data_IF_845775491888
#
_entry.id   IF_845775491888
#
_cell.length_a   1.000
_cell.length_b   1.000
_cell.length_c   1.000
_cell.angle_alpha   90.00
_cell.angle_beta   90.00
_cell.angle_gamma   90.00
#
_symmetry.space_group_name_H-M   'P 1'
#
loop_
_entity.id
_entity.type
_entity.pdbx_description
1 polymer ?
#
# COMPACT_ATOMS: atom_id res chain seq x y z
N UNK A 1 36.49 3.48 17.69
CA UNK A 1 35.92 4.97 17.26
C UNK A 1 33.84 4.64 17.43
N UNK A 2 33.62 5.12 18.02
CA UNK A 2 32.34 5.34 18.54
C UNK A 2 31.61 5.28 17.17
N UNK A 3 30.61 4.27 17.12
CA UNK A 3 29.38 4.65 15.88
C UNK A 3 28.78 5.56 15.93
N UNK A 4 29.23 6.89 16.89
CA UNK A 4 27.83 7.73 16.62
C UNK A 4 28.06 8.62 15.84
N UNK A 5 26.59 9.07 15.12
CA UNK A 5 26.45 9.77 13.81
C UNK A 5 26.88 11.53 14.11
N UNK A 6 26.90 11.93 15.02
CA UNK A 6 27.80 13.06 15.95
C UNK A 6 28.59 12.80 17.70
N UNK A 7 30.06 12.74 17.35
CA UNK A 7 30.48 12.56 18.27
C UNK A 7 31.46 14.25 18.52
N UNK A 8 32.36 13.58 19.32
CA UNK A 8 33.07 14.44 19.83
C UNK A 8 34.78 14.35 20.02
N UNK A 9 35.53 15.08 19.67
CA UNK A 9 36.56 14.90 19.56
C UNK A 9 37.77 14.99 20.74
N UNK A 10 38.57 14.43 20.64
CA UNK A 10 39.55 14.61 22.19
C UNK A 10 39.96 16.24 22.00
N UNK A 11 40.05 16.99 21.27
CA UNK A 11 40.39 18.76 20.95
C UNK A 11 39.26 19.44 22.15
N UNK A 12 37.86 19.24 22.25
CA UNK A 12 37.12 19.76 22.52
C UNK A 12 37.89 20.87 24.22
N UNK A 13 37.65 21.86 24.35
CA UNK A 13 37.79 22.45 25.47
C UNK A 13 36.75 22.96 26.08
N UNK A 14 35.60 21.85 26.75
CA UNK A 14 34.52 22.27 27.19
C UNK A 14 33.88 23.71 27.58
N UNK A 15 33.96 24.58 26.62
CA UNK A 15 33.42 25.72 25.91
C UNK A 15 32.03 25.75 26.75
N UNK A 16 30.79 24.64 26.59
CA UNK A 16 29.91 24.66 26.84
C UNK A 16 28.80 25.33 25.73
N UNK A 17 29.21 26.33 24.77
CA UNK A 17 28.16 26.96 23.68
C UNK A 17 27.86 25.84 23.37
N UNK A 18 27.85 24.46 22.96
CA UNK A 18 27.20 23.92 21.71
C UNK A 18 26.27 23.39 23.29
N UNK A 19 25.74 23.20 24.75
CA UNK A 19 24.78 22.97 25.43
C UNK A 19 23.60 23.81 25.11
N UNK A 20 23.84 25.33 25.28
CA UNK A 20 23.27 26.39 24.70
C UNK A 20 22.40 26.40 23.49
N UNK A 21 22.87 25.72 22.73
CA UNK A 21 22.79 26.04 21.03
C UNK A 21 21.66 24.87 20.78
N UNK A 22 21.87 23.75 21.80
CA UNK A 22 20.53 22.37 21.61
C UNK A 22 19.64 22.88 21.73
N UNK A 23 18.40 22.72 20.86
CA UNK A 23 17.09 22.84 21.21
C UNK A 23 16.53 21.13 21.53
N UNK A 24 17.04 20.29 21.47
CA UNK A 24 16.65 19.09 22.29
C UNK A 24 17.31 18.99 23.45
N UNK A 25 17.99 19.86 23.70
CA UNK A 25 18.98 19.12 25.41
C UNK A 25 19.93 18.13 24.83
N UNK A 26 20.36 17.55 24.33
CA UNK A 26 21.03 16.20 23.67
C UNK A 26 22.22 16.70 24.14
N UNK A 27 22.96 17.77 24.47
CA UNK A 27 24.54 17.45 25.32
C UNK A 27 25.00 18.12 26.28
N UNK A 28 25.09 17.11 27.31
CA UNK A 28 26.37 17.14 28.67
C UNK A 28 27.22 17.60 28.69
N UNK A 29 27.50 17.88 29.75
CA UNK A 29 29.03 17.91 29.87
C UNK A 29 29.58 16.57 31.14
N UNK A 30 30.48 15.99 30.20
CA UNK A 30 31.30 15.08 31.03
C UNK A 30 32.71 15.13 31.08
N UNK A 31 33.27 14.72 32.08
CA UNK A 31 35.08 14.88 32.30
C UNK A 31 35.36 16.27 31.83
N UNK A 32 35.15 17.59 31.54
CA UNK A 32 35.16 18.71 31.16
C UNK A 32 34.91 18.68 29.66
N UNK A 33 34.27 17.65 29.07
CA UNK A 33 34.17 17.81 27.58
C UNK A 33 32.50 17.39 27.03
N UNK A 34 32.26 17.86 26.29
CA UNK A 34 30.74 17.67 25.67
C UNK A 34 30.88 16.31 25.67
N UNK A 35 29.52 15.57 25.56
CA UNK A 35 29.32 14.52 25.25
C UNK A 35 27.76 14.06 24.90
N UNK A 36 27.10 13.48 23.57
CA UNK A 36 26.07 13.51 22.88
C UNK A 36 25.05 12.62 23.49
N UNK A 37 24.10 12.93 23.73
CA UNK A 37 23.31 11.84 24.54
C UNK A 37 22.37 11.43 23.50
N UNK A 38 21.50 10.23 23.59
CA UNK A 38 20.65 9.60 22.48
C UNK A 38 19.48 10.38 21.85
N UNK A 39 19.38 11.81 22.46
CA UNK A 39 18.42 12.72 22.41
C UNK A 39 18.58 13.36 21.09
N UNK A 40 20.16 13.33 20.94
CA UNK A 40 20.17 14.00 19.20
C UNK A 40 19.34 13.54 18.10
N UNK A 41 19.30 14.50 17.64
CA UNK A 41 18.29 15.20 16.32
C UNK A 41 19.14 14.98 14.80
N UNK A 42 20.36 15.06 14.74
CA UNK A 42 21.43 15.62 14.01
C UNK A 42 21.18 16.05 13.14
N UNK A 43 21.03 17.71 14.06
CA UNK A 43 20.17 18.73 13.06
C UNK A 43 21.43 19.85 13.18
N UNK A 44 22.74 19.38 13.41
CA UNK A 44 24.15 20.63 12.95
C UNK A 44 24.35 21.62 13.49
N UNK A 45 23.46 21.89 14.45
CA UNK A 45 23.49 23.38 14.98
C UNK A 45 25.27 23.63 15.94
N UNK A 46 25.22 22.37 16.68
CA UNK A 46 26.62 22.09 17.39
C UNK A 46 28.13 22.20 16.73
N UNK A 47 27.66 21.42 15.48
CA UNK A 47 28.78 21.85 14.88
C UNK A 47 29.46 22.71 14.38
N UNK A 48 28.53 24.02 13.82
CA UNK A 48 28.24 25.13 13.71
C UNK A 48 28.85 26.36 14.85
N UNK A 49 28.57 26.17 16.03
CA UNK A 49 28.68 27.12 16.72
C UNK A 49 29.99 26.74 17.42
N UNK A 50 31.00 25.35 16.99
CA UNK A 50 32.33 24.86 18.14
C UNK A 50 33.21 26.06 17.42
N UNK A 51 34.06 26.28 18.59
CA UNK A 51 35.07 27.38 17.93
C UNK A 51 36.18 26.37 17.81
N UNK A 52 36.36 25.08 18.06
CA UNK A 52 37.83 24.11 17.72
C UNK A 52 37.23 23.15 16.42
N UNK A 53 36.00 23.43 16.42
CA UNK A 53 35.27 22.09 15.59
C UNK A 53 35.40 20.69 15.62
N UNK A 54 35.61 20.75 17.41
CA UNK A 54 36.04 19.47 18.20
C UNK A 54 34.46 18.62 18.16
N UNK A 55 33.00 19.04 17.68
CA UNK A 55 32.06 18.65 17.52
C UNK A 55 32.14 18.15 16.01
N UNK A 56 32.44 16.67 15.57
CA UNK A 56 32.16 16.36 14.38
C UNK A 56 30.71 15.41 14.00
N UNK A 57 30.00 15.95 13.04
CA UNK A 57 29.11 15.34 12.12
C UNK A 57 29.33 14.44 11.45
N UNK A 58 29.08 12.90 11.70
CA UNK A 58 30.22 12.18 9.95
C UNK A 58 28.67 12.67 9.04
N UNK A 59 29.37 13.18 7.99
CA UNK A 59 28.22 12.79 6.88
C UNK A 59 28.05 11.84 6.90
N UNK A 60 27.24 11.08 6.35
CA UNK A 60 26.64 9.90 6.13
C UNK A 60 27.31 9.70 5.17
N UNK A 61 28.56 9.33 4.47
CA UNK A 61 29.24 8.51 3.68
C UNK A 61 28.01 7.63 3.12
N UNK A 62 27.83 8.16 2.08
CA UNK A 62 26.56 7.42 1.33
C UNK A 62 27.43 5.70 1.50
N UNK A 63 26.67 5.05 2.35
CA UNK A 63 27.81 3.96 2.42
C UNK A 63 27.06 2.80 1.39
N UNK A 64 28.08 2.53 0.64
CA UNK A 64 28.30 1.58 -0.41
C UNK A 64 26.78 0.84 0.00
N UNK A 65 25.66 1.08 -0.26
CA UNK A 65 24.63 -0.24 0.32
C UNK A 65 24.69 -0.96 -0.90
N UNK A 66 25.25 -2.19 0.00
CA UNK A 66 26.06 -3.33 -1.02
C UNK A 66 24.45 -4.26 -1.92
N UNK A 67 24.63 -3.73 -2.91
CA UNK A 67 23.69 -3.86 -3.84
C UNK A 67 22.78 -5.13 -3.91
N UNK A 68 21.91 -4.99 -3.07
CA UNK A 68 20.67 -6.00 -2.95
C UNK A 68 20.17 -6.15 -4.23
N UNK A 69 20.33 -7.51 -4.41
CA UNK A 69 19.55 -7.71 -5.98
C UNK A 69 17.95 -8.61 -5.64
N UNK A 70 17.02 -7.56 -6.25
CA UNK A 70 15.72 -8.69 -6.17
C UNK A 70 14.58 -7.10 -5.89
N UNK A 71 13.82 -7.43 -6.20
CA UNK A 71 12.51 -6.98 -6.08
C UNK A 71 11.55 -8.30 -5.52
N UNK A 72 11.52 -8.55 -3.81
CA UNK A 72 10.56 -8.39 -3.22
C UNK A 72 9.19 -8.11 -2.95
N UNK A 73 8.22 -9.42 -2.56
CA UNK A 73 7.41 -8.86 -2.69
C UNK A 73 6.53 -9.61 -1.70
N UNK A 74 5.78 -9.04 -0.47
CA UNK A 74 4.66 -10.03 0.75
C UNK A 74 3.27 -10.22 0.52
N UNK A 75 3.13 -11.42 0.34
CA UNK A 75 2.41 -11.92 -0.12
C UNK A 75 1.33 -12.46 1.00
N UNK A 76 0.32 -11.35 1.37
CA UNK A 76 -0.72 -11.48 2.12
C UNK A 76 -2.21 -12.83 2.37
N UNK A 77 -1.92 -13.48 3.22
CA UNK A 77 -2.89 -14.24 3.61
C UNK A 77 -3.79 -13.64 4.20
N UNK A 78 -5.33 -14.01 3.99
CA UNK A 78 -6.87 -13.63 3.96
C UNK A 78 -7.09 -14.64 4.23
N UNK A 79 -8.25 -15.37 5.12
CA UNK A 79 -8.90 -16.55 5.32
C UNK A 79 -8.58 -17.78 5.29
N UNK A 80 -7.05 -18.28 5.11
CA UNK A 80 -6.17 -19.23 4.43
C UNK A 80 -5.82 -19.42 2.78
N UNK A 81 -6.54 -17.89 2.42
CA UNK A 81 -5.87 -18.09 0.86
C UNK A 81 -5.20 -16.44 0.39
N UNK A 82 -4.73 -16.53 -0.41
CA UNK A 82 -4.22 -15.13 -0.87
C UNK A 82 -4.70 -14.28 -1.43
N UNK A 83 -4.64 -13.05 -0.33
CA UNK A 83 -5.08 -11.69 -1.16
C UNK A 83 -4.96 -11.23 -2.26
N UNK A 84 -5.78 -11.04 -3.02
CA UNK A 84 -5.73 -10.54 -4.54
C UNK A 84 -4.56 -9.50 -4.90
N UNK A 85 -4.32 -8.51 -3.73
CA UNK A 85 -3.24 -7.46 -3.76
C UNK A 85 -2.02 -8.05 -3.93
N UNK A 86 -1.58 -9.56 -3.25
CA UNK A 86 -0.28 -10.11 -3.69
C UNK A 86 -0.10 -10.52 -5.41
N UNK A 87 -1.49 -10.51 -5.78
CA UNK A 87 -0.78 -10.57 -7.42
C UNK A 87 -0.66 -9.54 -8.64
N UNK A 88 -1.40 -8.81 -8.01
CA UNK A 88 -1.20 -6.90 -8.78
C UNK A 88 0.11 -6.50 -7.89
N UNK A 89 0.56 -7.06 -7.55
CA UNK A 89 2.05 -6.91 -6.95
C UNK A 89 3.10 -7.24 -7.33
N UNK A 90 3.13 -9.07 -7.69
CA UNK A 90 3.59 -9.54 -8.25
C UNK A 90 3.83 -9.10 -9.60
N UNK A 91 3.09 -8.79 -10.45
CA UNK A 91 2.62 -8.63 -11.26
C UNK A 91 3.13 -6.88 -12.11
N UNK A 92 3.13 -5.81 -10.99
CA UNK A 92 4.19 -4.91 -11.20
C UNK A 92 5.84 -5.24 -10.57
N UNK A 93 6.29 -6.33 -9.31
CA UNK A 93 7.21 -6.57 -9.33
C UNK A 93 8.05 -7.22 -10.63
N UNK A 94 7.57 -7.99 -11.52
CA UNK A 94 7.88 -8.42 -13.13
C UNK A 94 8.80 -7.20 -13.80
N UNK A 95 7.42 -6.03 -13.56
CA UNK A 95 7.54 -5.21 -14.79
C UNK A 95 9.17 -4.52 -13.88
N UNK A 96 9.23 -4.39 -13.05
CA UNK A 96 10.05 -3.18 -12.30
C UNK A 96 11.40 -3.73 -12.05
N UNK A 97 11.39 -5.56 -11.82
CA UNK A 97 12.48 -6.35 -12.33
C UNK A 97 13.06 -6.65 -13.59
N UNK A 98 12.08 -6.39 -14.52
CA UNK A 98 12.48 -6.36 -15.97
C UNK A 98 13.43 -5.19 -16.19
N UNK A 99 12.70 -4.04 -15.75
CA UNK A 99 13.86 -3.15 -16.19
C UNK A 99 15.06 -3.09 -15.59
N UNK A 100 15.09 -3.47 -14.16
CA UNK A 100 16.42 -3.63 -13.09
C UNK A 100 17.27 -4.86 -13.30
N UNK A 101 16.60 -6.01 -14.54
CA UNK A 101 17.55 -7.08 -14.57
C UNK A 101 17.74 -7.78 -13.36
N UNK A 102 16.46 -7.95 -12.91
CA UNK A 102 16.85 -8.70 -11.00
C UNK A 102 15.84 -9.85 -10.89
N UNK A 103 16.18 -10.53 -10.36
CA UNK A 103 14.92 -11.51 -9.85
C UNK A 103 13.75 -11.24 -9.19
N UNK A 104 12.36 -11.83 -8.92
CA UNK A 104 11.22 -10.98 -8.67
C UNK A 104 11.47 -12.55 -7.00
N UNK A 105 11.14 -12.35 -5.74
CA UNK A 105 11.41 -12.73 -4.79
C UNK A 105 9.62 -12.48 -4.06
N UNK A 106 9.06 -13.59 -3.35
CA UNK A 106 7.61 -13.67 -3.29
C UNK A 106 8.02 -14.00 -1.11
N UNK A 107 7.69 -13.06 -0.23
CA UNK A 107 7.67 -13.67 0.97
C UNK A 107 6.34 -14.28 1.42
N UNK A 108 5.97 -15.19 2.02
CA UNK A 108 4.73 -15.39 2.86
C UNK A 108 4.83 -16.06 3.94
N UNK A 109 4.27 -15.37 5.24
CA UNK A 109 3.51 -16.50 6.34
C UNK A 109 2.50 -16.73 6.48
N UNK A 110 2.61 -17.80 7.56
CA UNK A 110 0.94 -18.01 7.96
C UNK A 110 1.11 -19.51 8.66
N UNK A 111 0.21 -20.39 8.34
CA UNK A 111 0.21 -21.86 8.26
C UNK A 111 -0.34 -21.81 7.00
N UNK A 112 -0.28 -23.35 6.85
CA UNK A 112 -0.37 -24.53 5.76
C UNK A 112 -0.51 -24.30 4.41
N UNK A 113 0.94 -23.30 4.23
CA UNK A 113 1.03 -22.55 2.97
C UNK A 113 1.78 -23.19 1.79
N UNK A 114 1.89 -24.47 1.28
CA UNK A 114 2.44 -25.61 0.60
C UNK A 114 1.10 -24.82 -0.85
N UNK A 115 -0.19 -25.07 -0.70
CA UNK A 115 -1.13 -24.39 -1.71
C UNK A 115 -0.66 -22.76 -2.20
N UNK A 116 -0.55 -21.75 -1.33
CA UNK A 116 -0.42 -20.44 -1.35
C UNK A 116 0.87 -20.25 -2.45
N UNK A 117 2.15 -20.97 -2.04
CA UNK A 117 3.91 -20.86 -2.30
C UNK A 117 3.59 -21.24 -3.80
N UNK A 118 2.74 -22.21 -4.51
CA UNK A 118 2.98 -22.80 -6.07
C UNK A 118 1.89 -21.92 -6.45
N UNK A 119 1.21 -21.21 -5.75
CA UNK A 119 0.45 -20.38 -6.88
C UNK A 119 0.97 -18.95 -6.73
N UNK A 120 1.76 -18.72 -6.18
CA UNK A 120 2.75 -17.18 -5.88
C UNK A 120 3.91 -17.81 -7.40
N UNK A 121 4.49 -19.18 -7.45
CA UNK A 121 5.13 -19.67 -8.28
C UNK A 121 4.55 -19.29 -9.71
N UNK A 122 3.41 -20.17 -10.19
CA UNK A 122 2.60 -20.06 -11.21
C UNK A 122 2.65 -18.58 -11.67
N UNK A 123 2.26 -17.31 -11.06
CA UNK A 123 2.28 -15.98 -11.57
C UNK A 123 4.14 -15.52 -11.03
N UNK A 124 4.18 -16.34 -11.61
CA UNK A 124 5.90 -15.70 -11.62
C UNK A 124 7.03 -15.33 -10.87
N UNK A 125 6.93 -15.77 -9.49
CA UNK A 125 7.79 -15.47 -8.48
C UNK A 125 9.07 -16.25 -9.17
N UNK A 126 10.25 -15.90 -9.05
CA UNK A 126 11.46 -16.18 -9.09
C UNK A 126 11.92 -17.16 -7.93
N UNK A 127 11.72 -16.78 -6.06
CA UNK A 127 11.90 -17.39 -5.19
C UNK A 127 10.88 -17.44 -4.37
N UNK A 128 10.22 -18.35 -3.81
CA UNK A 128 9.03 -17.87 -3.06
C UNK A 128 10.03 -18.41 -1.28
N UNK A 129 10.02 -17.32 -0.33
CA UNK A 129 10.12 -17.75 0.78
C UNK A 129 8.51 -17.90 1.87
N UNK A 130 9.09 -19.30 2.56
CA UNK A 130 7.79 -19.81 3.20
C UNK A 130 8.17 -19.78 4.79
N UNK A 131 7.54 -19.26 5.19
CA UNK A 131 7.80 -19.10 6.78
C UNK A 131 6.19 -19.84 7.53
N UNK A 132 6.01 -21.40 7.21
CA UNK A 132 4.46 -21.99 7.69
C UNK A 132 5.15 -22.76 9.13
N UNK A 133 4.03 -21.97 10.09
CA UNK A 133 3.96 -22.41 11.39
C UNK A 133 2.67 -22.08 12.17
N UNK A 134 2.26 -23.53 13.07
CA UNK A 134 0.69 -22.94 13.21
C UNK A 134 0.33 -21.85 13.96
N UNK A 135 0.77 -21.43 14.82
CA UNK A 135 1.36 -20.40 15.77
C UNK A 135 0.88 -19.32 14.93
N UNK A 136 1.21 -18.90 13.60
CA UNK A 136 1.11 -18.08 12.48
C UNK A 136 0.03 -18.28 12.09
N UNK A 137 -1.40 -18.82 12.34
CA UNK A 137 -2.55 -18.99 11.60
C UNK A 137 -2.96 -17.54 11.72
N UNK A 138 -3.04 -17.05 12.97
CA UNK A 138 -3.67 -15.47 12.93
C UNK A 138 -2.66 -14.71 13.28
N UNK A 139 -2.60 -13.60 12.40
CA UNK A 139 -2.19 -11.99 11.94
C UNK A 139 -1.83 -11.73 13.22
N UNK A 140 -0.51 -11.53 13.48
CA UNK A 140 -0.51 -10.33 14.53
C UNK A 140 0.83 -9.67 14.30
N UNK A 141 0.87 -8.32 14.36
CA UNK A 141 2.02 -7.20 13.64
C UNK A 141 3.50 -7.66 14.15
N UNK A 142 3.53 -8.33 15.58
CA UNK A 142 5.12 -8.10 16.03
C UNK A 142 5.71 -9.70 15.52
N UNK A 143 5.21 -11.03 15.58
CA UNK A 143 5.34 -12.05 14.99
C UNK A 143 6.09 -11.93 13.03
N UNK A 144 5.27 -10.90 12.57
CA UNK A 144 5.03 -11.09 11.16
C UNK A 144 5.78 -9.92 11.09
N UNK A 145 6.46 -8.66 11.60
CA UNK A 145 7.19 -8.06 11.45
C UNK A 145 8.73 -8.89 11.37
N UNK A 146 8.76 -9.25 12.54
CA UNK A 146 10.19 -9.83 13.03
C UNK A 146 10.47 -10.73 11.62
N UNK A 147 10.18 -11.81 11.50
CA UNK A 147 10.31 -12.62 10.69
C UNK A 147 10.11 -11.91 9.09
N UNK A 148 9.67 -11.30 8.29
CA UNK A 148 9.75 -10.71 7.80
C UNK A 148 11.32 -9.60 7.72
N UNK A 149 11.67 -8.56 8.52
CA UNK A 149 12.62 -8.14 8.83
C UNK A 149 13.94 -8.92 8.60
N UNK A 150 13.91 -10.29 9.47
CA UNK A 150 14.88 -11.33 9.29
C UNK A 150 15.47 -11.54 7.66
N UNK A 151 13.96 -12.01 6.87
CA UNK A 151 14.31 -12.13 5.87
C UNK A 151 14.60 -10.71 4.97
N UNK A 152 14.61 -9.88 4.81
CA UNK A 152 15.09 -8.74 4.90
C UNK A 152 16.48 -8.69 4.93
N UNK A 153 17.04 -8.64 5.88
CA UNK A 153 18.33 -9.10 6.09
C UNK A 153 19.11 -10.36 5.88
N UNK A 154 18.66 -11.48 5.39
CA UNK A 154 18.98 -12.49 5.10
C UNK A 154 19.10 -12.28 3.24
N UNK A 155 18.36 -12.19 2.89
CA UNK A 155 18.32 -12.37 1.17
C UNK A 155 18.80 -10.82 0.76
N UNK A 156 18.37 -9.75 1.24
CA UNK A 156 19.59 -8.35 1.24
C UNK A 156 18.76 -8.02 0.13
N UNK A 157 17.48 -7.55 -0.33
CA UNK A 157 16.31 -7.34 -1.45
C UNK A 157 16.51 -6.02 -1.68
N UNK A 158 16.62 -5.30 -2.89
CA UNK A 158 16.64 -3.69 -3.62
C UNK A 158 15.37 -3.08 -3.20
N UNK A 159 14.05 -3.68 -3.58
CA UNK A 159 13.25 -3.33 -3.26
C UNK A 159 12.20 -4.67 -2.53
N UNK A 160 11.29 -3.56 -1.51
CA UNK A 160 10.18 -4.54 -0.61
C UNK A 160 9.31 -3.83 -1.08
N UNK A 161 7.90 -4.59 -1.55
CA UNK A 161 6.52 -4.26 -1.84
C UNK A 161 5.60 -4.62 -0.94
N UNK A 162 4.49 -4.22 -0.06
CA UNK A 162 3.45 -4.49 0.36
C UNK A 162 2.62 -4.21 0.12
N UNK A 163 1.03 -4.66 0.44
CA UNK A 163 -0.16 -3.83 0.19
C UNK A 163 -0.44 -3.43 1.11
N UNK A 164 -1.41 -2.45 0.29
CA UNK A 164 -1.50 -1.20 1.58
C UNK A 164 -3.41 -1.32 2.34
N UNK A 165 -3.21 -2.64 2.58
CA UNK A 165 -4.18 -3.50 3.26
C UNK A 165 -4.76 -3.00 4.50
N UNK A 166 -5.40 -3.29 5.31
CA UNK A 166 -5.03 -3.19 7.16
C UNK A 166 -3.88 -3.64 8.17
N UNK A 167 -3.81 -4.99 7.10
CA UNK A 167 -2.24 -5.81 7.70
C UNK A 167 -1.21 -4.98 7.30
N UNK A 168 -1.16 -4.70 6.13
CA UNK A 168 0.05 -4.50 5.48
C UNK A 168 0.73 -2.99 5.94
N UNK A 169 -0.37 -1.94 5.84
CA UNK A 169 -0.32 -0.93 7.03
C UNK A 169 0.23 -1.08 8.60
N UNK A 170 -0.47 -2.21 8.63
CA UNK A 170 0.01 -2.24 9.91
C UNK A 170 1.49 -2.54 10.60
N UNK A 171 1.96 -3.45 9.61
CA UNK A 171 3.29 -4.38 9.69
C UNK A 171 4.07 -3.68 8.96
N UNK A 172 3.88 -2.73 7.56
CA UNK A 172 4.81 -2.33 6.78
C UNK A 172 5.85 -0.58 7.67
N UNK A 173 5.55 -0.31 8.48
CA UNK A 173 6.09 0.77 8.97
C UNK A 173 7.19 0.08 10.33
N UNK A 174 6.73 -1.31 10.84
CA UNK A 174 7.21 -1.38 11.61
C UNK A 174 8.54 -2.82 11.47
N UNK A 175 8.47 -2.96 10.17
CA UNK A 175 9.42 -3.55 9.20
C UNK A 175 10.47 -2.36 8.88
N UNK A 176 10.00 -1.23 8.44
CA UNK A 176 10.40 -0.35 8.03
C UNK A 176 11.53 -0.07 9.08
N UNK A 177 10.88 0.59 10.57
CA UNK A 177 11.54 0.78 11.45
C UNK A 177 12.92 -0.27 11.85
N UNK A 178 12.65 -1.37 11.84
CA UNK A 178 13.40 -2.49 12.50
C UNK A 178 14.85 -2.79 11.25
N UNK A 179 14.65 -2.34 9.97
CA UNK A 179 15.89 -2.39 9.17
C UNK A 179 16.53 -0.86 8.50
N UNK A 180 15.85 0.21 9.83
CA UNK A 180 16.06 1.59 9.51
C UNK A 180 15.89 1.83 7.99
N UNK A 181 15.21 1.52 7.33
CA UNK A 181 14.90 2.19 5.91
C UNK A 181 13.53 2.92 5.96
N UNK A 182 13.95 3.67 4.37
CA UNK A 182 12.48 4.40 4.39
C UNK A 182 11.56 3.43 3.54
N UNK A 183 10.38 4.21 4.22
CA UNK A 183 9.24 3.28 3.43
C UNK A 183 7.99 4.66 3.24
N UNK A 184 7.42 4.46 1.62
CA UNK A 184 6.40 4.99 1.03
C UNK A 184 5.02 4.32 1.60
N UNK A 185 4.26 5.07 2.24
CA UNK A 185 3.16 4.54 2.15
C UNK A 185 1.88 5.23 0.87
N UNK A 186 0.90 3.91 0.93
CA UNK A 186 -0.10 4.17 -0.13
C UNK A 186 -0.03 4.72 -1.49
N UNK A 187 1.17 4.10 -2.15
CA UNK A 187 1.65 4.17 -3.66
C UNK A 187 0.94 4.06 -4.58
N UNK A 188 0.28 4.95 -5.53
CA UNK A 188 -0.42 4.66 -6.50
C UNK A 188 0.39 4.53 -8.17
N UNK A 189 1.51 4.92 -7.90
CA UNK A 189 2.47 4.34 -9.13
C UNK A 189 3.79 4.28 -8.70
N UNK A 190 4.55 3.50 -9.15
CA UNK A 190 5.88 2.89 -9.33
C UNK A 190 6.55 2.45 -10.21
N UNK A 191 7.83 3.16 -10.50
CA UNK A 191 8.76 3.24 -11.66
C UNK A 191 9.92 3.37 -11.09
N UNK A 192 11.06 2.81 -12.35
CA UNK A 192 12.31 3.14 -11.98
C UNK A 192 12.89 4.17 -12.63
N UNK A 193 14.12 5.05 -12.15
CA UNK A 193 15.07 5.99 -12.80
C UNK A 193 15.66 5.18 -13.22
N UNK A 194 15.42 5.39 -14.72
CA UNK A 194 16.51 4.57 -15.85
C UNK A 194 17.96 5.20 -15.31
N UNK A 195 18.46 6.35 -15.13
CA UNK A 195 19.91 6.94 -14.60
C UNK A 195 20.74 6.16 -13.30
N UNK A 196 19.42 6.13 -12.09
CA UNK A 196 20.32 6.02 -11.07
C UNK A 196 19.64 4.39 -10.50
N UNK A 197 18.72 3.95 -11.48
CA UNK A 197 18.32 2.54 -10.78
C UNK A 197 17.17 2.77 -9.64
N UNK A 198 16.87 3.91 -8.88
CA UNK A 198 16.14 4.11 -7.57
C UNK A 198 14.75 3.99 -8.50
N UNK A 199 13.78 3.49 -7.18
CA UNK A 199 12.50 3.25 -7.25
C UNK A 199 11.79 4.63 -6.89
N UNK A 200 11.16 5.15 -7.50
CA UNK A 200 10.01 6.44 -7.63
C UNK A 200 8.96 5.64 -7.23
N UNK A 201 8.53 6.43 -5.95
CA UNK A 201 6.94 6.09 -5.33
C UNK A 201 6.40 7.58 -5.06
N UNK A 202 5.19 7.32 -6.67
CA UNK A 202 4.49 8.45 -6.37
C UNK A 202 3.26 8.08 -5.42
N UNK A 203 2.83 8.77 -4.24
CA UNK A 203 1.73 8.79 -3.98
C UNK A 203 0.82 9.89 -3.35
N UNK A 204 -0.63 9.87 -3.63
CA UNK A 204 -1.24 10.99 -3.07
C UNK A 204 -0.92 11.37 -1.59
N UNK A 205 -0.73 12.68 -1.28
CA UNK A 205 -1.07 12.61 -0.04
C UNK A 205 -2.14 14.60 -0.15
N UNK A 206 -2.23 14.84 0.76
CA UNK A 206 -3.39 15.83 1.43
C UNK A 206 -4.66 15.87 0.86
N UNK A 207 -5.25 14.20 0.98
CA UNK A 207 -6.51 13.91 0.31
C UNK A 207 -6.21 13.94 -1.06
N UNK A 208 -5.10 13.78 -1.28
CA UNK A 208 -4.62 12.80 -3.06
C UNK A 208 -4.55 14.45 -3.88
N UNK A 209 -4.86 15.70 -3.22
CA UNK A 209 -4.46 17.20 -3.70
C UNK A 209 -3.05 17.25 -4.35
N UNK A 210 -2.24 16.27 -3.80
CA UNK A 210 -1.13 16.72 -4.57
C UNK A 210 -0.35 15.45 -4.48
N UNK A 211 0.59 14.87 -5.98
CA UNK A 211 1.03 13.88 -6.03
C UNK A 211 2.53 14.00 -5.53
N UNK A 212 2.94 13.13 -4.86
CA UNK A 212 4.47 13.29 -4.00
C UNK A 212 5.08 12.08 -4.83
N UNK A 213 6.19 12.41 -5.51
CA UNK A 213 7.21 11.51 -6.45
C UNK A 213 8.49 11.15 -4.73
N UNK A 214 8.64 10.41 -4.25
CA UNK A 214 9.16 10.15 -3.18
C UNK A 214 10.20 8.68 -3.44
N UNK A 215 11.39 9.23 -3.56
CA UNK A 215 13.12 8.29 -3.43
C UNK A 215 13.62 8.25 -2.31
N UNK A 216 14.09 6.83 -2.05
CA UNK A 216 15.02 6.29 -1.01
C UNK A 216 16.67 5.96 -1.29
N UNK A 217 17.50 6.92 -1.77
CA UNK A 217 18.51 6.95 -2.06
C UNK A 217 19.68 6.16 -1.28
N UNK A 218 19.95 6.60 -0.20
CA UNK A 218 20.40 5.80 0.95
C UNK A 218 20.41 4.87 1.75
N UNK A 219 18.92 4.06 1.37
CA UNK A 219 18.72 2.55 2.32
C UNK A 219 18.09 1.90 1.49
N UNK A 220 18.58 0.70 2.06
CA UNK A 220 17.81 -0.28 1.67
C UNK A 220 17.18 -1.23 2.41
N UNK A 221 16.05 -2.38 2.24
CA UNK A 221 15.60 -2.46 1.21
C UNK A 221 14.75 -0.77 0.91
N UNK A 222 14.28 -0.56 -0.82
CA UNK A 222 13.42 0.64 -1.10
C UNK A 222 11.84 0.22 -0.42
N UNK A 223 10.84 0.58 0.02
CA UNK A 223 9.76 0.15 0.80
C UNK A 223 8.92 0.54 0.73
N UNK A 224 7.87 -0.25 -0.18
CA UNK A 224 6.80 0.93 -0.62
C UNK A 224 5.59 0.25 -0.09
N UNK A 225 4.55 0.39 0.74
CA UNK A 225 3.06 -0.03 0.47
C UNK A 225 2.15 0.69 -0.61
N UNK A 226 2.01 -0.51 -1.32
CA UNK A 226 0.80 -0.18 -2.85
C UNK A 226 -0.58 0.02 -2.51
N UNK A 227 -0.97 0.82 -2.66
CA UNK A 227 -2.53 0.88 -3.17
C UNK A 227 -2.81 -0.47 -3.97
N UNK A 228 -4.22 -1.19 -3.28
CA UNK A 228 -4.69 -2.59 -3.29
C UNK A 228 -5.89 -1.62 -5.33
N UNK A 229 -5.58 -2.92 -6.30
CA UNK A 229 -6.85 -1.90 -7.22
C UNK A 229 -6.38 -1.32 -8.18
N UNK A 230 -4.31 -1.29 -7.67
CA UNK A 230 -3.96 0.00 -9.01
C UNK A 230 -3.04 -0.47 -9.96
N UNK A 231 -2.93 -1.77 -9.80
CA UNK A 231 -1.88 -2.59 -10.74
C UNK A 231 -2.77 -3.99 -11.45
N UNK A 232 -2.80 -4.46 -12.53
CA UNK A 232 -3.14 -5.50 -13.23
C UNK A 232 -2.95 -7.11 -12.58
N UNK A 233 -3.66 -8.33 -11.95
CA UNK A 233 -2.71 -8.85 -11.45
C UNK A 233 -1.65 -9.40 -12.51
N UNK A 234 -0.73 -10.26 -11.85
CA UNK A 234 0.20 -10.78 -12.63
C UNK A 234 -0.37 -12.70 -13.47
N UNK A 235 -0.26 -12.57 -15.20
CA UNK A 235 -0.38 -13.66 -15.63
C UNK A 235 -0.05 -15.08 -14.85
N UNK A 236 -1.11 -16.10 -14.83
CA UNK A 236 -0.71 -17.46 -14.60
C UNK A 236 0.00 -18.07 -15.75
N UNK A 237 1.43 -18.52 -15.21
CA UNK A 237 2.30 -19.37 -16.34
C UNK A 237 2.20 -20.55 -15.79
N UNK A 238 1.98 -20.99 -17.12
CA UNK A 238 1.82 -23.32 -16.87
C UNK A 238 3.04 -23.55 -16.00
N UNK A 239 4.24 -23.03 -16.57
CA UNK A 239 5.69 -23.59 -16.13
C UNK A 239 6.60 -22.91 -15.71
N UNK A 240 6.71 -22.93 -14.47
CA UNK A 240 6.93 -22.24 -13.25
C UNK A 240 8.55 -22.55 -12.96
N UNK A 241 9.63 -21.76 -12.98
CA UNK A 241 11.29 -22.12 -12.91
C UNK A 241 11.38 -22.06 -11.50
N UNK A 242 10.44 -21.23 -10.37
CA UNK A 242 10.65 -21.04 -9.17
C UNK A 242 11.08 -21.73 -8.45
N UNK A 243 11.98 -21.42 -7.56
CA UNK A 243 12.49 -22.02 -6.29
C UNK A 243 11.72 -21.91 -4.68
N UNK A 244 10.59 -23.01 -3.91
CA UNK A 244 10.63 -22.88 -2.64
C UNK A 244 11.30 -22.93 -1.63
N UNK A 245 11.60 -21.91 -0.85
CA UNK A 245 12.56 -22.06 0.40
C UNK A 245 11.87 -21.74 1.40
N UNK A 246 11.62 -22.81 2.33
CA UNK A 246 11.19 -23.12 3.73
C UNK A 246 12.25 -22.18 4.35
N UNK A 247 11.89 -21.79 5.56
CA UNK A 247 12.29 -20.91 6.59
C UNK A 247 12.37 -21.46 8.12
N UNK A 248 12.93 -21.38 8.66
CA UNK A 248 13.16 -22.05 10.01
C UNK A 248 12.27 -21.04 10.52
N UNK A 249 11.52 -20.79 11.83
CA UNK A 249 10.20 -19.60 11.95
C UNK A 249 10.99 -20.62 14.00
N UNK A 250 11.80 -19.15 14.34
CA UNK A 250 11.77 -19.40 15.89
C UNK A 250 11.10 -18.54 16.11
N UNK A 251 10.30 -18.93 16.76
CA UNK A 251 9.14 -17.99 17.59
C UNK A 251 9.49 -17.51 19.31
N UNK A 252 10.79 -18.18 19.85
CA UNK A 252 11.27 -17.79 20.92
C UNK A 252 11.88 -16.42 20.91
N UNK A 253 12.41 -16.06 20.11
CA UNK A 253 13.09 -15.12 19.25
C UNK A 253 12.21 -13.97 19.26
N UNK A 254 11.24 -14.14 18.84
CA UNK A 254 9.80 -13.21 18.52
C UNK A 254 9.21 -12.44 19.89
N UNK A 255 8.94 -11.29 19.94
CA UNK A 255 8.27 -10.53 20.92
C UNK A 255 6.82 -10.21 20.88
N UNK A 256 6.35 -11.33 21.12
CA UNK A 256 4.84 -11.67 20.79
C UNK A 256 3.52 -10.91 22.39
N UNK A 257 2.81 -9.97 22.01
CA UNK A 257 2.55 -8.33 23.08
C UNK A 257 0.69 -8.73 22.44
N UNK A 258 0.44 -9.48 21.52
CA UNK A 258 -0.46 -9.35 20.88
C UNK A 258 -1.36 -10.57 21.03
N UNK A 259 -2.52 -11.24 21.92
CA UNK A 259 -3.35 -11.79 21.99
C UNK A 259 -4.96 -11.60 21.41
N UNK A 260 -5.03 -12.61 20.30
CA UNK A 260 -6.23 -12.45 19.37
C UNK A 260 -7.11 -13.03 19.83
N UNK A 261 -8.77 -12.61 20.80
CA UNK A 261 -9.48 -13.35 21.49
C UNK A 261 -10.74 -13.95 20.38
N UNK A 262 -10.78 -13.46 19.37
CA UNK A 262 -11.80 -13.59 18.67
C UNK A 262 -12.21 -13.03 17.28
N UNK A 263 -12.87 -12.78 16.20
CA UNK A 263 -13.07 -12.12 15.18
C UNK A 263 -14.44 -12.13 15.32
N UNK A 264 -15.33 -10.76 14.79
CA UNK A 264 -16.51 -10.32 14.64
C UNK A 264 -17.04 -10.18 13.11
N UNK A 265 -17.63 -11.11 12.62
CA UNK A 265 -18.16 -10.57 11.37
C UNK A 265 -18.80 -9.47 10.41
N UNK A 266 -18.56 -8.47 9.99
CA UNK A 266 -19.31 -7.13 10.13
C UNK A 266 -20.61 -7.71 8.98
N UNK A 267 -21.68 -7.14 9.12
CA UNK A 267 -22.65 -7.63 8.06
C UNK A 267 -22.55 -7.68 7.09
N UNK A 268 -23.34 -9.09 5.84
CA UNK A 268 -22.94 -9.14 5.00
C UNK A 268 -23.31 -8.52 3.87
N UNK A 269 -22.75 -7.08 3.56
CA UNK A 269 -22.22 -6.20 2.51
C UNK A 269 -21.22 -6.31 1.44
N UNK A 270 -21.34 -7.29 0.26
CA UNK A 270 -20.20 -7.36 -0.49
C UNK A 270 -19.20 -6.20 -0.19
N UNK A 271 -18.07 -6.08 0.02
CA UNK A 271 -17.01 -5.50 0.71
C UNK A 271 -17.15 -4.59 -1.35
N UNK A 272 -17.04 -3.08 -1.24
CA UNK A 272 -17.17 -2.50 -2.78
C UNK A 272 -15.68 -2.92 -3.13
N UNK A 273 -14.64 -2.80 -2.27
CA UNK A 273 -13.46 -2.89 -2.94
C UNK A 273 -13.48 -4.19 -3.50
N UNK A 274 -13.87 -5.50 -3.42
CA UNK A 274 -13.81 -6.87 -3.58
C UNK A 274 -14.99 -7.35 -5.27
N UNK A 275 -16.11 -6.49 -5.18
CA UNK A 275 -17.04 -6.23 -6.30
C UNK A 275 -16.39 -6.37 -7.54
N UNK A 276 -16.95 -7.49 -8.20
CA UNK A 276 -16.77 -7.22 -9.83
C UNK A 276 -17.22 -6.46 -10.20
N UNK A 277 -19.00 -6.41 -10.06
CA UNK A 277 -19.72 -5.04 -10.34
C UNK A 277 -19.64 -4.38 -9.46
N UNK A 278 -20.03 -3.11 -9.78
CA UNK A 278 -20.27 -2.08 -8.69
C UNK A 278 -21.18 -1.35 -9.52
N UNK A 279 -22.37 -0.55 -9.06
CA UNK A 279 -23.68 0.16 -9.54
C UNK A 279 -23.18 1.41 -8.54
N UNK A 280 -22.89 2.40 -8.88
CA UNK A 280 -22.75 3.45 -8.02
C UNK A 280 -23.66 4.88 -8.17
N UNK A 281 -24.45 5.27 -7.15
CA UNK A 281 -25.17 6.85 -7.06
C UNK A 281 -24.31 8.07 -6.90
N UNK A 282 -24.80 8.80 -7.72
CA UNK A 282 -24.46 10.03 -7.20
C UNK A 282 -25.58 11.11 -6.74
N UNK A 283 -24.81 12.61 -6.68
CA UNK A 283 -26.47 13.23 -6.45
C UNK A 283 -27.12 13.27 -7.17
N UNK A 284 -26.99 13.40 -8.50
CA UNK A 284 -28.28 13.20 -9.53
C UNK A 284 -29.02 12.58 -9.10
N UNK A 285 -29.09 11.54 -8.34
CA UNK A 285 -30.43 10.80 -7.78
C UNK A 285 -31.24 11.81 -7.14
N UNK A 286 -30.93 13.07 -6.61
CA UNK A 286 -32.18 13.94 -5.78
C UNK A 286 -32.50 13.36 -4.41
N UNK A 287 -32.98 12.20 -3.97
CA UNK A 287 -33.03 11.75 -2.95
C UNK A 287 -32.47 10.73 -2.20
N UNK A 288 -32.67 9.86 -1.41
CA UNK A 288 -32.20 8.87 -0.42
C UNK A 288 -32.66 7.56 -1.25
N UNK A 289 -34.34 7.93 -1.42
CA UNK A 289 -35.16 6.74 -2.12
C UNK A 289 -34.48 6.48 -3.72
N UNK A 290 -34.11 6.84 -4.56
CA UNK A 290 -33.28 6.82 -5.50
C UNK A 290 -32.22 5.57 -5.61
N UNK A 291 -31.25 5.31 -4.11
CA UNK A 291 -30.53 4.21 -3.57
C UNK A 291 -31.05 2.98 -3.78
N UNK A 292 -32.66 2.55 -3.43
CA UNK A 292 -33.34 1.62 -3.66
C UNK A 292 -33.34 0.92 -4.79
N UNK A 293 -33.18 1.87 -5.92
CA UNK A 293 -33.19 1.76 -7.33
C UNK A 293 -31.68 0.72 -8.06
N UNK A 294 -31.29 1.89 -7.22
CA UNK A 294 -29.52 1.06 -7.44
C UNK A 294 -28.98 0.32 -6.94
N UNK A 295 -29.36 -0.42 -5.71
CA UNK A 295 -29.41 -1.48 -4.79
C UNK A 295 -30.46 -2.70 -5.63
N UNK A 296 -31.46 -2.56 -6.41
CA UNK A 296 -32.13 -3.28 -7.28
C UNK A 296 -31.41 -3.65 -8.59
N UNK A 297 -30.45 -2.76 -9.06
CA UNK A 297 -29.83 -3.11 -10.46
C UNK A 297 -28.60 -3.62 -9.84
N UNK A 298 -28.22 -3.24 -8.63
CA UNK A 298 -26.75 -3.79 -8.13
C UNK A 298 -27.07 -5.47 -8.03
N UNK A 299 -28.32 -5.74 -6.99
CA UNK A 299 -28.80 -7.05 -6.79
C UNK A 299 -28.78 -7.93 -8.50
N UNK A 300 -29.47 -7.24 -9.23
CA UNK A 300 -29.93 -7.91 -10.21
C UNK A 300 -28.97 -8.47 -11.25
N UNK A 301 -27.57 -7.65 -11.61
CA UNK A 301 -26.47 -7.67 -11.59
C UNK A 301 -25.52 -8.75 -10.76
N UNK A 302 -25.63 -8.97 -9.91
CA UNK A 302 -24.64 -9.32 -8.50
C UNK A 302 -23.77 -8.75 -8.18
N UNK A 303 -23.58 -7.60 -8.21
CA UNK A 303 -22.74 -6.30 -7.95
C UNK A 303 -23.02 -5.62 -6.72
N UNK A 304 -21.73 -5.22 -6.46
CA UNK A 304 -22.13 -4.26 -5.12
C UNK A 304 -22.60 -2.65 -5.22
N UNK A 305 -23.17 -1.75 -4.31
CA UNK A 305 -23.59 -0.84 -4.05
C UNK A 305 -22.66 0.39 -3.69
N UNK A 306 -22.20 1.02 -5.05
CA UNK A 306 -20.97 2.33 -4.59
C UNK A 306 -21.80 3.54 -4.59
N UNK A 307 -21.78 4.75 -3.88
CA UNK A 307 -21.67 6.12 -3.72
C UNK A 307 -20.53 7.18 -3.91
N UNK A 308 -21.15 8.35 -4.72
CA UNK A 308 -19.79 9.15 -4.53
C UNK A 308 -19.96 9.96 -3.40
N UNK A 309 -19.15 10.95 -2.86
CA UNK A 309 -18.93 11.91 -1.44
C UNK A 309 -20.38 12.39 -1.09
N UNK A 310 -20.73 13.09 -2.06
CA UNK A 310 -22.19 14.49 -1.86
C UNK A 310 -23.12 13.51 -1.24
N UNK A 311 -23.22 12.13 -1.68
CA UNK A 311 -24.50 11.24 -1.45
C UNK A 311 -24.20 10.66 -0.32
N UNK A 312 -22.75 10.98 0.41
CA UNK A 312 -22.41 10.40 1.58
C UNK A 312 -22.75 11.63 2.80
N UNK A 313 -22.05 12.62 2.47
CA UNK A 313 -22.37 14.11 2.83
C UNK A 313 -23.57 14.01 3.23
N UNK A 314 -24.60 14.18 2.38
CA UNK A 314 -25.93 14.29 2.72
C UNK A 314 -26.71 13.20 3.56
N UNK A 315 -25.72 12.04 3.67
CA UNK A 315 -26.59 10.45 4.75
C UNK A 315 -27.00 9.86 3.83
N UNK A 316 -27.20 9.77 2.62
CA UNK A 316 -28.19 8.80 1.95
C UNK A 316 -27.81 7.28 2.18
N UNK A 317 -26.42 6.91 2.46
CA UNK A 317 -25.60 5.90 2.16
C UNK A 317 -24.49 6.59 3.48
N UNK A 318 -23.90 4.93 3.93
CA UNK A 318 -23.05 4.58 4.53
C UNK A 318 -21.32 5.14 3.93
N UNK A 319 -20.48 6.19 4.49
CA UNK A 319 -19.09 5.95 4.15
C UNK A 319 -18.40 5.00 3.26
N UNK A 320 -18.85 4.09 4.05
CA UNK A 320 -18.27 2.64 3.43
C UNK A 320 -18.65 1.95 2.00
N UNK A 321 -19.53 2.56 1.19
CA UNK A 321 -20.07 2.78 -0.21
C UNK A 321 -19.39 3.76 -0.83
N UNK A 322 -18.68 4.60 0.11
CA UNK A 322 -17.79 5.71 -0.57
C UNK A 322 -16.53 5.46 -1.82
N UNK A 323 -16.83 5.76 -2.82
CA UNK A 323 -15.67 5.52 -4.41
C UNK A 323 -15.54 6.86 -4.39
N UNK A 324 -13.94 6.99 -4.60
CA UNK A 324 -12.79 8.21 -4.91
C UNK A 324 -12.14 7.86 -3.91
N UNK A 325 -11.13 9.08 -4.57
CA UNK A 325 -9.75 9.39 -3.39
C UNK A 325 -9.65 9.44 -2.17
N UNK A 326 -10.66 9.96 -1.65
CA UNK A 326 -11.18 9.96 -0.36
C UNK A 326 -12.16 9.00 0.04
N UNK A 327 -12.12 8.27 -0.83
CA UNK A 327 -12.87 6.93 -0.20
C UNK A 327 -12.05 5.59 -0.39
N UNK A 328 -13.09 4.72 -0.84
CA UNK A 328 -12.20 3.45 -1.35
C UNK A 328 -11.88 3.54 -2.90
N UNK A 329 -11.03 2.32 -3.07
CA UNK A 329 -10.42 2.32 -4.64
C UNK A 329 -11.12 1.26 -5.23
N UNK A 330 -11.57 1.07 -6.17
CA UNK A 330 -12.25 0.15 -6.75
C UNK A 330 -11.82 -0.25 -8.34
N UNK A 331 -11.87 -1.45 -8.53
CA UNK A 331 -11.43 -1.98 -10.09
C UNK A 331 -12.24 -3.54 -9.91
N UNK A 332 -13.63 -3.03 -10.51
CA UNK A 332 -14.84 -3.61 -10.97
C UNK A 332 -14.01 -4.41 -12.72
N UNK A 333 -14.85 -5.40 -13.14
CA UNK A 333 -14.54 -5.44 -14.32
C UNK A 333 -15.85 -4.75 -14.58
N UNK A 334 -16.76 -4.46 -14.24
CA UNK A 334 -18.12 -3.38 -14.77
C UNK A 334 -18.24 -2.35 -13.44
N UNK A 335 -18.18 -1.30 -13.67
CA UNK A 335 -18.57 0.42 -12.89
C UNK A 335 -19.88 1.04 -13.86
N UNK A 336 -20.82 0.72 -12.86
CA UNK A 336 -22.03 2.13 -13.71
C UNK A 336 -22.37 3.16 -12.50
N UNK A 337 -21.89 4.22 -13.23
CA UNK A 337 -21.82 5.54 -13.05
C UNK A 337 -23.36 5.97 -13.21
N UNK A 338 -24.43 6.49 -12.30
CA UNK A 338 -25.41 6.17 -12.27
C UNK A 338 -25.21 7.84 -11.27
N UNK A 339 -25.89 9.04 -12.04
CA UNK A 339 -25.94 10.53 -11.89
C UNK A 339 -24.97 11.25 -11.03
N UNK A 340 -23.69 10.48 -11.65
CA UNK A 340 -22.21 11.34 -11.20
C UNK A 340 -21.83 11.96 -12.18
N UNK A 341 -21.74 13.41 -11.61
CA UNK A 341 -20.83 14.18 -12.41
C UNK A 341 -19.44 14.33 -13.24
N UNK A 342 -18.49 13.33 -12.12
CA UNK A 342 -17.09 12.51 -12.41
C UNK A 342 -16.00 13.96 -12.04
N UNK A 343 -16.30 14.55 -10.77
CA UNK A 343 -15.29 14.81 -10.83
C UNK A 343 -13.85 14.29 -10.82
N UNK A 344 -12.92 15.01 -10.32
CA UNK A 344 -11.50 14.15 -10.68
C UNK A 344 -10.94 13.55 -9.61
N UNK A 345 -11.96 13.59 -8.26
CA UNK A 345 -11.88 12.72 -7.09
C UNK A 345 -12.08 11.97 -6.99
N UNK A 346 -13.55 11.87 -7.56
CA UNK A 346 -14.32 10.27 -7.91
C UNK A 346 -13.84 9.36 -8.84
N UNK A 347 -13.19 9.81 -10.03
CA UNK A 347 -12.69 9.85 -10.85
C UNK A 347 -11.68 8.47 -10.34
N UNK A 348 -10.92 9.35 -9.67
CA UNK A 348 -9.37 8.66 -9.12
C UNK A 348 -9.58 7.53 -8.47
N UNK A 349 -10.89 7.16 -7.84
CA UNK A 349 -11.14 5.86 -7.23
C UNK A 349 -11.81 4.92 -8.43
N UNK A 350 -11.94 5.16 -9.24
CA UNK A 350 -12.51 3.96 -10.38
C UNK A 350 -12.31 3.84 -12.06
N UNK A 351 -11.41 5.16 -12.36
CA UNK A 351 -10.75 5.20 -13.30
C UNK A 351 -9.78 3.75 -13.97
N UNK A 352 -9.63 3.12 -12.67
CA UNK A 352 -8.58 2.05 -13.31
C UNK A 352 -9.61 0.47 -13.87
N UNK A 353 -10.99 0.84 -13.50
CA UNK A 353 -12.49 -0.33 -13.94
C UNK A 353 -12.38 -0.95 -15.48
N UNK A 354 -12.67 -2.14 -15.63
CA UNK A 354 -12.16 -2.48 -17.17
C UNK A 354 -13.15 -1.72 -18.00
N UNK A 355 -14.53 -2.05 -17.80
CA UNK A 355 -15.81 -0.92 -18.11
C UNK A 355 -16.38 0.09 -17.63
N UNK A 356 -16.69 1.14 -17.85
CA UNK A 356 -17.33 2.52 -17.09
C UNK A 356 -18.51 2.71 -18.23
N UNK A 357 -19.97 2.29 -17.31
CA UNK A 357 -20.95 2.80 -17.79
C UNK A 357 -21.40 4.01 -17.35
N UNK A 358 -21.73 5.20 -17.65
CA UNK A 358 -22.00 6.24 -17.21
C UNK A 358 -24.03 6.36 -17.94
N UNK A 359 -24.69 7.11 -16.58
CA UNK A 359 -26.05 7.40 -17.49
C UNK A 359 -26.38 9.15 -16.32
N UNK A 360 -26.34 9.62 -16.82
CA UNK A 360 -26.52 11.28 -16.68
C UNK A 360 -27.64 11.97 -17.60
N UNK A 361 -28.14 13.05 -16.91
CA UNK A 361 -28.88 13.85 -17.67
C UNK A 361 -28.48 14.97 -18.56
N UNK A 362 -26.98 15.24 -18.22
CA UNK A 362 -26.06 16.06 -18.29
C UNK A 362 -25.36 15.79 -19.06
N UNK A 363 -25.60 15.82 -20.90
CA UNK A 363 -24.38 15.47 -21.94
C UNK A 363 -22.83 15.71 -21.80
N UNK A 364 -22.65 16.86 -20.92
CA UNK A 364 -21.46 17.98 -20.95
C UNK A 364 -20.69 17.10 -19.85
N UNK A 365 -21.29 15.81 -18.84
CA UNK A 365 -20.66 15.96 -17.51
C UNK A 365 -19.31 14.83 -17.55
N UNK A 366 -18.45 15.76 -17.08
CA UNK A 366 -17.02 14.69 -17.36
C UNK A 366 -17.01 13.75 -16.92
N UNK A 367 -18.00 12.88 -16.21
CA UNK A 367 -17.89 11.35 -16.32
C UNK A 367 -18.07 10.94 -17.91
N UNK A 368 -18.72 11.47 -19.17
CA UNK A 368 -18.85 10.54 -20.07
C UNK A 368 -17.43 10.44 -20.57
N UNK A 369 -16.41 11.63 -20.21
CA UNK A 369 -14.96 11.20 -21.25
C UNK A 369 -14.17 10.16 -20.59
N UNK A 370 -14.43 9.24 -19.47
CA UNK A 370 -13.69 7.94 -19.24
C UNK A 370 -14.82 7.00 -19.19
N UNK A 371 -15.99 7.20 -19.94
CA UNK A 371 -17.00 5.97 -19.98
C UNK A 371 -16.73 5.28 -21.31
N UNK A 372 -16.85 3.87 -21.14
CA UNK A 372 -16.70 3.26 -22.26
C UNK A 372 -18.35 3.41 -23.18
N UNK A 373 -19.14 3.41 -22.68
CA UNK A 373 -20.43 3.53 -22.64
C UNK A 373 -21.52 4.88 -21.89
N UNK A 374 -21.74 5.51 -22.35
CA UNK A 374 -22.58 6.79 -21.75
C UNK A 374 -23.85 6.89 -22.57
N UNK A 375 -24.87 6.75 -21.74
CA UNK A 375 -26.48 7.06 -21.96
C UNK A 375 -26.68 8.74 -21.28
N UNK A 376 -27.23 9.20 -22.53
CA UNK A 376 -27.97 10.38 -21.38
C UNK A 376 -29.31 10.30 -21.58
N UNK A 377 -30.16 10.82 -20.41
CA UNK A 377 -31.35 10.42 -20.37
C UNK A 377 -31.67 10.64 -19.08
N UNK A 378 -32.77 10.25 -18.21
CA UNK A 378 -33.21 10.32 -16.81
C UNK A 378 -32.76 9.18 -16.57
N UNK A 379 -32.12 9.15 -15.46
CA UNK A 379 -31.90 7.79 -14.24
C UNK A 379 -33.19 7.27 -14.37
N UNK A 380 -34.40 7.60 -13.67
CA UNK A 380 -35.77 7.04 -13.05
C UNK A 380 -36.02 6.33 -14.12
N UNK A 381 -35.29 6.40 -15.77
CA UNK A 381 -36.46 6.00 -16.67
C UNK A 381 -35.35 4.89 -17.13
N UNK A 382 -33.91 5.12 -17.52
CA UNK A 382 -33.15 4.21 -17.83
C UNK A 382 -33.03 3.22 -16.84
N UNK A 383 -33.05 3.11 -15.41
CA UNK A 383 -32.40 2.20 -14.70
C UNK A 383 -33.69 1.11 -14.65
N UNK A 384 -34.61 1.35 -14.39
CA UNK A 384 -35.80 0.22 -14.51
C UNK A 384 -35.99 -0.44 -16.04
N UNK A 385 -35.85 0.12 -17.10
CA UNK A 385 -35.64 -0.70 -18.54
C UNK A 385 -34.52 -1.59 -18.48
N UNK A 386 -33.20 -1.01 -17.90
CA UNK A 386 -32.05 -1.56 -17.81
C UNK A 386 -32.37 -2.94 -16.75
N UNK A 387 -32.97 -2.55 -15.50
CA UNK A 387 -33.28 -3.46 -15.02
C UNK A 387 -34.31 -5.12 -15.21
N UNK A 388 -35.59 -4.68 -16.02
CA UNK A 388 -36.03 -5.31 -16.93
C UNK A 388 -35.33 -6.03 -18.16
N UNK A 389 -34.90 -5.56 -18.57
CA UNK A 389 -33.97 -6.61 -19.78
C UNK A 389 -32.90 -7.56 -19.46
N UNK A 390 -31.99 -6.82 -18.34
CA UNK A 390 -30.71 -7.39 -17.66
C UNK A 390 -31.76 -9.18 -16.95
N UNK A 391 -32.71 -8.96 -16.08
CA UNK A 391 -34.03 -10.02 -15.69
C UNK A 391 -34.40 -10.96 -16.88
N UNK A 392 -34.81 -10.45 -17.87
CA UNK A 392 -35.31 -10.95 -19.19
C UNK A 392 -34.11 -11.86 -19.37
N UNK A 393 -32.98 -11.39 -19.99
CA UNK A 393 -31.96 -11.97 -20.26
C UNK A 393 -31.17 -13.10 -19.52
N UNK A 394 -31.59 -12.76 -18.51
CA UNK A 394 -31.15 -13.88 -17.28
C UNK A 394 -31.88 -15.13 -17.43
N UNK A 395 -33.32 -14.67 -17.09
CA UNK A 395 -34.02 -15.64 -17.79
C UNK A 395 -33.76 -16.71 -18.49
N UNK A 396 -33.74 -16.29 -19.59
CA UNK A 396 -33.17 -17.09 -21.31
C UNK A 396 -31.66 -17.68 -21.03
N UNK A 397 -30.82 -17.69 -20.11
CA UNK A 397 -29.91 -17.77 -20.34
C UNK A 397 -29.69 -18.73 -18.75
#
# INVERSE_FOLDING_TARGET
MSAEPVYVTRDCTGCQICVSVCPFGAIEMRDGKANITEACRVCGQCVDVCPVSAIIMRETEIAETSAGKGVMVYAEMSQEELHKVSFELLGKAQELATQLSEPVYAVIVGSGLNKAADELLQRGADKVFVYDHPDLKQFRDDPYSDLLAQCCREENPSIFLIGATSIGRSMGPRVAAKLKTGLTADCTSLDIDVETGLLQQTRPAYGGNIMATIVTPNSRPQMATVRYKMFPEAKKVDKSKGAVVKKSVDLSKVTDRIKVLGFEEASEQISISDADIIVSGGLGMGESNGFELIQELASALGGAVGASRPTVDEGWIDYRHQVGLSGRTVRPQLYMACGISGAVQHQAGMKTSDVIIAVNKDPEAPIFKISSLGVVGDLYEVIPRLIEKIKEQRDRA
#
